data_IF_383747101977
#
_entry.id   IF_383747101977
#
_cell.length_a   1.000
_cell.length_b   1.000
_cell.length_c   1.000
_cell.angle_alpha   90.00
_cell.angle_beta   90.00
_cell.angle_gamma   90.00
#
_symmetry.space_group_name_H-M   'P 1'
#
loop_
_entity.id
_entity.type
_entity.pdbx_description
1 polymer ?
#
# COMPACT_ATOMS: atom_id res chain seq x y z
N UNK A 1 23.02 -10.86 -7.61
CA UNK A 1 22.20 -12.69 -7.66
C UNK A 1 20.74 -11.58 -8.34
N UNK A 2 20.69 -12.65 -9.04
CA UNK A 2 19.02 -12.30 -9.21
C UNK A 2 18.15 -12.21 -8.32
N UNK A 3 17.07 -11.31 -8.74
CA UNK A 3 16.46 -10.77 -7.23
C UNK A 3 15.04 -12.15 -6.88
N UNK A 4 14.52 -12.87 -8.18
CA UNK A 4 13.75 -13.62 -8.28
C UNK A 4 14.36 -14.91 -7.16
N UNK A 5 15.75 -15.53 -7.43
CA UNK A 5 16.89 -16.46 -7.32
C UNK A 5 16.79 -16.06 -5.23
N UNK A 6 17.24 -15.07 -4.66
CA UNK A 6 17.45 -14.36 -3.68
C UNK A 6 16.00 -14.57 -3.00
N UNK A 7 14.74 -14.49 -3.57
CA UNK A 7 13.33 -14.55 -2.51
C UNK A 7 12.71 -15.79 -2.82
N UNK A 8 13.15 -16.83 -3.51
CA UNK A 8 12.80 -18.41 -3.96
C UNK A 8 13.70 -18.73 -2.67
N UNK A 9 15.10 -18.84 -2.22
CA UNK A 9 15.76 -19.12 -1.50
C UNK A 9 15.01 -18.21 0.59
N UNK A 10 15.03 -17.10 0.03
CA UNK A 10 14.34 -16.61 1.55
C UNK A 10 13.00 -17.29 1.87
N UNK A 11 12.15 -17.49 1.20
CA UNK A 11 10.84 -18.47 1.35
C UNK A 11 10.77 -19.49 1.45
N UNK A 12 12.25 -20.27 1.04
CA UNK A 12 12.69 -21.84 0.75
C UNK A 12 12.78 -21.89 2.65
N UNK A 13 13.74 -21.37 3.24
CA UNK A 13 14.53 -20.94 4.37
C UNK A 13 13.19 -20.63 5.68
N UNK A 14 12.41 -20.00 5.03
CA UNK A 14 11.33 -19.01 6.09
C UNK A 14 10.13 -20.19 6.27
N UNK A 15 9.87 -20.98 5.34
CA UNK A 15 8.96 -21.96 4.72
C UNK A 15 8.87 -23.31 4.40
N UNK A 16 10.03 -23.93 4.35
CA UNK A 16 10.41 -25.43 4.05
C UNK A 16 9.97 -25.49 2.38
N UNK A 17 8.92 -24.84 1.93
CA UNK A 17 8.77 -24.70 0.37
C UNK A 17 9.82 -24.15 -0.71
N UNK A 18 10.08 -25.42 -1.26
CA UNK A 18 10.85 -25.20 -2.75
C UNK A 18 10.08 -24.64 -4.04
N UNK A 19 10.20 -23.26 -4.53
CA UNK A 19 9.90 -22.77 -5.66
C UNK A 19 10.91 -22.65 -6.20
N UNK A 20 10.88 -23.11 -7.86
CA UNK A 20 11.58 -21.99 -8.66
C UNK A 20 11.42 -20.37 -8.99
N UNK A 21 12.31 -19.78 -9.34
CA UNK A 21 12.12 -18.46 -10.06
C UNK A 21 11.22 -18.24 -10.74
N UNK A 22 10.68 -19.48 -12.02
CA UNK A 22 10.15 -19.07 -13.13
C UNK A 22 8.89 -19.32 -12.16
N UNK A 23 8.66 -20.28 -11.46
CA UNK A 23 7.25 -20.64 -10.58
C UNK A 23 6.50 -19.11 -9.93
N UNK A 24 7.98 -18.83 -9.29
CA UNK A 24 7.28 -17.40 -8.10
C UNK A 24 6.78 -15.99 -9.39
N UNK A 25 7.92 -16.21 -10.46
CA UNK A 25 7.23 -14.73 -11.10
C UNK A 25 5.80 -14.85 -11.94
N UNK A 26 5.58 -16.43 -12.38
CA UNK A 26 4.07 -16.33 -12.77
C UNK A 26 3.15 -16.21 -11.45
N UNK A 27 3.45 -16.27 -10.06
CA UNK A 27 2.24 -16.02 -9.03
C UNK A 27 2.52 -14.48 -9.17
N UNK A 28 3.31 -13.40 -9.51
CA UNK A 28 3.29 -12.09 -9.57
C UNK A 28 2.88 -11.53 -10.26
N UNK A 29 0.97 -12.01 -10.59
CA UNK A 29 0.36 -11.35 -10.99
C UNK A 29 -0.48 -10.48 -10.92
N UNK A 30 -1.81 -9.80 -11.12
CA UNK A 30 -2.52 -9.07 -10.74
C UNK A 30 -3.45 -9.48 -9.73
N UNK A 31 -3.51 -11.05 -9.21
CA UNK A 31 -4.33 -11.96 -8.63
C UNK A 31 -3.42 -11.49 -7.17
N UNK A 32 -2.40 -11.80 -7.23
CA UNK A 32 -0.92 -11.54 -6.16
C UNK A 32 -1.03 -10.19 -5.43
N UNK A 33 -1.35 -9.38 -6.38
CA UNK A 33 -1.14 -7.82 -6.39
C UNK A 33 -2.91 -7.26 -5.11
N UNK A 34 -3.42 -8.11 -5.71
CA UNK A 34 -4.94 -7.93 -5.17
C UNK A 34 -5.09 -8.82 -3.69
N UNK A 35 -4.48 -9.91 -3.51
CA UNK A 35 -4.29 -10.62 -2.41
C UNK A 35 -3.54 -9.98 -1.58
N UNK A 36 -2.53 -9.61 -1.38
CA UNK A 36 -1.50 -8.09 -0.60
C UNK A 36 -2.49 -7.14 -0.31
N UNK A 37 -3.10 -6.41 -1.49
CA UNK A 37 -3.56 -5.47 -1.18
C UNK A 37 -5.39 -5.60 0.12
N UNK A 38 -5.60 -6.85 -0.38
CA UNK A 38 -6.63 -7.75 0.75
C UNK A 38 -5.85 -7.95 2.81
N UNK A 39 -4.61 -8.25 2.35
CA UNK A 39 -4.19 -9.07 3.57
C UNK A 39 -3.67 -7.06 4.34
N UNK A 40 -3.30 -6.22 3.32
CA UNK A 40 -3.02 -4.94 3.99
C UNK A 40 -4.01 -4.66 5.02
N UNK A 41 -5.68 -4.24 4.07
CA UNK A 41 -6.30 -3.91 4.50
C UNK A 41 -7.19 -4.60 5.78
N UNK A 42 -6.93 -5.69 6.28
CA UNK A 42 -7.31 -6.56 6.84
C UNK A 42 -6.11 -6.03 8.09
N UNK A 43 -4.56 -6.20 8.02
CA UNK A 43 -4.44 -5.51 9.09
C UNK A 43 -3.95 -4.35 9.38
N UNK A 44 -4.56 -3.66 8.85
CA UNK A 44 -4.52 -2.33 9.03
C UNK A 44 -5.72 -1.74 9.97
N UNK A 45 -6.65 -2.34 9.37
CA UNK A 45 -7.85 -2.80 10.01
C UNK A 45 -7.95 -3.08 11.56
N UNK A 46 -6.73 -4.20 11.74
CA UNK A 46 -6.81 -4.30 13.02
C UNK A 46 -5.89 -3.72 13.73
N UNK A 47 -4.96 -3.16 13.37
CA UNK A 47 -4.13 -2.06 14.14
C UNK A 47 -4.96 -0.99 14.40
N UNK A 48 -5.67 -0.59 13.51
CA UNK A 48 -6.65 0.68 14.43
C UNK A 48 -7.71 0.32 15.47
N UNK A 49 -8.51 -0.81 14.94
CA UNK A 49 -9.41 -1.20 15.93
C UNK A 49 -8.77 -1.59 17.29
N UNK A 50 -7.04 -1.91 16.87
CA UNK A 50 -6.68 -2.36 18.41
C UNK A 50 -5.86 -1.23 18.94
N UNK A 51 -5.39 -0.20 18.14
CA UNK A 51 -4.72 0.81 18.86
C UNK A 51 -5.09 2.22 19.17
N UNK A 52 -6.28 2.51 18.44
CA UNK A 52 -7.42 3.71 18.55
C UNK A 52 -8.38 3.48 19.47
N UNK A 53 -8.35 3.67 20.61
CA UNK A 53 -9.39 3.62 21.64
C UNK A 53 -10.26 5.22 21.49
N UNK A 54 -10.71 5.58 19.91
CA UNK A 54 -11.67 6.23 20.01
C UNK A 54 -12.67 5.94 20.54
N UNK A 55 -13.46 6.96 21.56
CA UNK A 55 -14.12 7.52 22.68
C UNK A 55 -15.44 7.54 21.69
N UNK A 56 -16.19 6.71 22.08
CA UNK A 56 -17.26 6.27 21.65
C UNK A 56 -18.66 7.88 21.03
N UNK A 57 -17.89 8.85 22.26
CA UNK A 57 -18.17 10.15 21.82
C UNK A 57 -18.12 10.54 20.62
N UNK A 58 -17.08 10.40 20.23
CA UNK A 58 -16.69 10.72 18.71
C UNK A 58 -17.80 10.51 18.05
N UNK A 59 -17.87 9.49 17.86
CA UNK A 59 -18.96 8.90 16.83
C UNK A 59 -20.59 9.47 17.18
N UNK A 60 -21.14 9.93 18.13
CA UNK A 60 -21.91 10.61 18.09
C UNK A 60 -22.18 11.98 17.86
N UNK A 61 -20.96 12.45 17.36
CA UNK A 61 -21.00 14.17 17.08
C UNK A 61 -20.35 13.94 15.38
N UNK A 62 -19.90 13.34 15.22
CA UNK A 62 -19.25 13.04 13.53
C UNK A 62 -19.98 12.05 12.89
N UNK A 63 -20.62 11.97 12.22
CA UNK A 63 -21.76 10.67 11.16
C UNK A 63 -20.38 9.99 10.74
N UNK A 64 -19.63 10.82 10.38
CA UNK A 64 -18.28 9.99 9.07
C UNK A 64 -17.25 10.49 9.24
N UNK A 65 -16.16 9.77 9.71
CA UNK A 65 -14.36 10.39 9.78
C UNK A 65 -13.98 9.96 8.96
N UNK A 66 -12.97 10.41 7.77
CA UNK A 66 -12.66 9.70 6.54
C UNK A 66 -10.67 10.62 7.06
N UNK A 67 -10.18 9.81 7.55
CA UNK A 67 -8.78 9.49 7.08
C UNK A 67 -8.24 9.83 5.84
N UNK A 68 -7.50 10.94 4.93
CA UNK A 68 -6.78 10.71 3.58
C UNK A 68 -5.49 10.80 4.35
N UNK A 69 -4.81 9.76 3.72
CA UNK A 69 -3.23 9.49 4.14
C UNK A 69 -2.43 9.66 2.37
N UNK A 70 -0.94 9.88 2.49
CA UNK A 70 -0.16 9.29 1.71
C UNK A 70 1.07 9.28 2.04
N UNK A 71 2.02 7.96 2.20
CA UNK A 71 2.90 7.59 1.86
C UNK A 71 3.50 7.61 0.56
N UNK A 72 4.71 7.90 0.89
CA UNK A 72 5.67 7.71 -0.57
C UNK A 72 7.04 7.79 0.10
N UNK A 73 7.34 6.38 -0.50
CA UNK A 73 9.07 6.08 -0.53
C UNK A 73 10.00 5.58 -1.80
N UNK A 74 11.00 5.67 -1.64
CA UNK A 74 12.11 5.75 -3.18
C UNK A 74 12.24 4.14 -2.94
N UNK A 75 12.31 3.93 -4.28
CA UNK A 75 12.52 2.85 -5.07
C UNK A 75 13.43 3.06 -6.22
N UNK A 76 14.90 2.11 -6.81
CA UNK A 76 15.76 1.83 -7.26
C UNK A 76 15.28 2.58 -8.54
N UNK A 77 16.17 3.46 -8.77
CA UNK A 77 16.40 5.00 -9.94
C UNK A 77 16.15 4.22 -11.57
N UNK A 78 16.36 2.66 -11.58
CA UNK A 78 16.20 1.98 -12.37
C UNK A 78 14.67 1.54 -12.94
N UNK A 79 14.06 1.77 -12.13
CA UNK A 79 12.43 2.12 -11.91
C UNK A 79 11.74 3.27 -12.41
N UNK A 80 12.38 4.30 -12.62
CA UNK A 80 12.15 5.72 -12.77
C UNK A 80 11.12 5.47 -14.03
N UNK A 81 11.40 4.82 -15.06
CA UNK A 81 9.83 4.82 -15.96
C UNK A 81 8.87 4.43 -16.09
N UNK A 82 8.58 3.51 -15.10
CA UNK A 82 7.26 2.94 -14.50
C UNK A 82 7.05 3.65 -13.22
N UNK A 83 7.94 4.42 -12.30
CA UNK A 83 7.32 4.90 -11.33
C UNK A 83 8.28 6.32 -11.07
N UNK A 84 8.00 7.33 -11.97
CA UNK A 84 8.97 8.48 -11.91
C UNK A 84 8.66 9.07 -10.40
N UNK A 85 9.43 9.56 -9.80
CA UNK A 85 10.22 10.48 -8.70
C UNK A 85 9.65 11.23 -9.18
N UNK A 86 9.33 12.26 -7.83
CA UNK A 86 8.36 13.67 -7.72
C UNK A 86 9.08 14.98 -8.40
N UNK A 87 10.43 14.51 -9.18
CA UNK A 87 11.49 15.55 -9.49
C UNK A 87 12.23 16.41 -8.80
N UNK A 88 12.19 16.00 -7.38
CA UNK A 88 13.38 16.90 -6.29
C UNK A 88 15.10 16.27 -6.50
N UNK A 89 15.46 16.75 -6.11
CA UNK A 89 16.96 16.72 -5.84
C UNK A 89 17.55 15.25 -5.48
N UNK A 90 16.74 14.57 -4.86
CA UNK A 90 16.90 13.49 -4.65
C UNK A 90 16.29 11.84 -5.03
N UNK A 91 15.11 12.13 -5.98
CA UNK A 91 14.06 11.11 -5.48
C UNK A 91 13.89 11.00 -7.46
N UNK A 92 14.86 9.93 -8.20
CA UNK A 92 14.15 9.63 -9.20
C UNK A 92 13.26 8.75 -9.90
N UNK A 93 13.37 7.39 -9.22
CA UNK A 93 12.15 6.53 -8.91
C UNK A 93 11.47 6.97 -7.46
N UNK A 94 9.75 6.66 -7.59
CA UNK A 94 9.40 6.89 -5.84
C UNK A 94 7.95 5.93 -6.37
N UNK A 95 7.54 5.23 -5.23
CA UNK A 95 5.99 4.87 -5.18
C UNK A 95 5.26 5.68 -3.80
N UNK A 96 3.99 5.93 -4.37
CA UNK A 96 3.27 6.60 -3.93
C UNK A 96 2.38 5.74 -3.05
N UNK A 97 1.72 4.95 -2.49
CA UNK A 97 0.67 4.62 -1.36
C UNK A 97 -0.40 6.36 -0.63
N UNK A 98 -1.32 6.18 -1.24
CA UNK A 98 -2.70 6.73 -1.06
C UNK A 98 -3.47 5.75 -0.51
N UNK A 99 -4.17 6.31 0.56
CA UNK A 99 -5.06 5.64 2.03
C UNK A 99 -6.21 6.24 1.90
N UNK A 100 -7.64 6.11 1.65
CA UNK A 100 -8.78 6.49 2.42
C UNK A 100 -9.52 5.86 3.34
N UNK A 101 -9.18 5.81 4.19
CA UNK A 101 -10.19 5.05 5.28
C UNK A 101 -11.57 6.01 5.93
N UNK A 102 -12.05 5.00 6.66
CA UNK A 102 -13.28 5.49 7.28
C UNK A 102 -13.15 4.96 8.44
N UNK A 103 -12.93 5.92 9.54
CA UNK A 103 -12.82 5.22 11.06
C UNK A 103 -13.54 4.83 11.91
N UNK A 104 -14.99 5.19 10.97
CA UNK A 104 -16.41 4.61 11.85
C UNK A 104 -16.95 3.19 11.13
N UNK A 105 -16.72 2.99 10.36
CA UNK A 105 -16.53 1.61 9.47
C UNK A 105 -16.16 0.56 9.49
N UNK A 106 -14.72 1.10 9.49
CA UNK A 106 -13.32 0.43 9.26
C UNK A 106 -12.80 0.29 8.41
N UNK A 107 -13.58 0.36 7.68
CA UNK A 107 -13.50 0.23 5.52
C UNK A 107 -12.57 1.32 4.99
N UNK A 108 -11.83 0.58 4.19
CA UNK A 108 -10.94 1.28 3.16
C UNK A 108 -12.04 1.64 1.83
N UNK A 109 -11.79 3.46 1.81
CA UNK A 109 -12.65 3.57 0.79
C UNK A 109 -11.67 3.82 -0.79
N UNK A 110 -10.44 4.28 -0.12
CA UNK A 110 -9.61 3.92 -1.02
C UNK A 110 -8.55 3.39 -1.36
N UNK A 111 -7.53 3.02 -2.13
CA UNK A 111 -6.75 2.01 -1.63
C UNK A 111 -5.78 2.49 -3.35
N UNK A 112 -4.86 3.27 -3.46
CA UNK A 112 -4.20 3.93 -4.69
C UNK A 112 -2.57 3.43 -4.53
N UNK A 113 -1.90 2.84 -5.27
CA UNK A 113 -0.11 2.77 -5.83
C UNK A 113 -0.22 3.34 -6.90
N UNK A 114 1.13 4.17 -6.66
CA UNK A 114 1.16 5.38 -8.17
C UNK A 114 2.29 5.29 -8.21
N UNK A 115 2.97 6.38 -9.12
CA UNK A 115 4.12 6.87 -8.73
C UNK A 115 4.32 8.12 -7.87
N UNK A 116 5.37 8.49 -7.37
CA UNK A 116 5.75 9.44 -6.07
C UNK A 116 5.41 10.50 -6.75
N UNK A 117 5.10 10.72 -7.93
CA UNK A 117 4.79 12.24 -8.74
C UNK A 117 3.19 12.41 -8.13
N UNK A 118 2.78 13.43 -8.03
CA UNK A 118 1.21 13.57 -7.16
C UNK A 118 0.48 13.87 -8.49
N UNK A 119 -0.11 13.07 -8.39
CA UNK A 119 -1.91 13.53 -9.06
C UNK A 119 -2.86 14.11 -8.11
N UNK A 120 -2.76 15.33 -8.23
CA UNK A 120 -3.79 16.19 -7.47
C UNK A 120 -5.08 15.51 -7.80
N UNK A 121 -5.81 14.71 -7.53
CA UNK A 121 -7.17 14.59 -7.34
C UNK A 121 -8.14 15.87 -7.00
N UNK A 122 -8.58 16.61 -7.68
CA UNK A 122 -9.47 17.42 -7.18
C UNK A 122 -10.55 16.78 -6.37
N UNK A 123 -10.35 16.78 -4.94
CA UNK A 123 -11.50 16.27 -4.45
C UNK A 123 -12.34 17.61 -3.88
N UNK A 124 -12.97 17.70 -4.75
CA UNK A 124 -14.39 18.60 -4.64
C UNK A 124 -15.10 17.62 -3.58
N UNK A 125 -15.21 18.55 -2.40
CA UNK A 125 -15.70 18.53 -1.35
C UNK A 125 -17.12 18.75 -1.61
N UNK A 126 -18.06 18.23 -1.87
CA UNK A 126 -19.57 18.63 -1.47
C UNK A 126 -20.12 18.37 -0.03
N UNK A 127 -20.51 19.13 0.64
CA UNK A 127 -20.88 19.33 1.56
C UNK A 127 -21.26 18.10 2.58
#
# INVERSE_FOLDING_TARGET
SDPLVRLCSRLHAATGTVLSPEGLNKRLNTKAVLFLQHIFSLLLQQKICEQTQISNQLFSYFKRIRILDATVFQVPNALENVYPGSGGCAQKAGIKIQLEYDLHSGQFLNFQIGPGKIMIKHLVRSA
#
